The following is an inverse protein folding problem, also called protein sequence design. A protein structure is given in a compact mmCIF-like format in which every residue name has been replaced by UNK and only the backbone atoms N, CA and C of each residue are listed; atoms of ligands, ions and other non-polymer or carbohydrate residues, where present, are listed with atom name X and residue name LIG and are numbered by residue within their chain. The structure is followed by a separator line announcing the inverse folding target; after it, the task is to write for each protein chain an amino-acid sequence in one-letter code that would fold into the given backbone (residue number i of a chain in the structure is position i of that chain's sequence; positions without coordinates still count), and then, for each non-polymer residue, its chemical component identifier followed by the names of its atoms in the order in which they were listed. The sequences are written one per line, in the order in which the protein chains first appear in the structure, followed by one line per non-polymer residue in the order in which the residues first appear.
data_IF_345773641835
#
_entry.id   IF_345773641835
#
_cell.length_a   1.000
_cell.length_b   1.000
_cell.length_c   1.000
_cell.angle_alpha   90.00
_cell.angle_beta   90.00
_cell.angle_gamma   90.00
#
_symmetry.space_group_name_H-M   'P 1'
#
loop_
_entity.id
_entity.type
_entity.pdbx_description
1 polymer ?
#
# COMPACT_ATOMS: atom_id res chain seq x y z
N UNK A 1 -13.27 11.14 -17.14
CA UNK A 1 -11.66 11.22 -16.84
C UNK A 1 -11.77 10.92 -15.65
N UNK A 2 -10.65 9.13 -15.47
CA UNK A 2 -10.16 8.70 -14.02
C UNK A 2 -9.49 9.65 -12.80
N UNK A 3 -10.12 9.66 -11.77
CA UNK A 3 -8.84 9.66 -10.74
C UNK A 3 -7.94 9.33 -10.40
N UNK A 4 -6.72 9.67 -10.47
CA UNK A 4 -5.28 9.22 -10.20
C UNK A 4 -4.95 9.06 -8.82
N UNK A 5 -5.07 7.72 -8.47
CA UNK A 5 -4.80 7.07 -7.21
C UNK A 5 -3.35 6.66 -6.76
N UNK A 6 -2.52 6.69 -7.91
CA UNK A 6 -0.87 6.54 -7.64
C UNK A 6 -0.06 7.74 -7.16
N UNK A 7 0.87 7.75 -6.24
CA UNK A 7 1.99 8.64 -5.89
C UNK A 7 2.86 8.63 -7.04
N UNK A 8 2.92 9.86 -7.60
CA UNK A 8 3.97 10.20 -8.64
C UNK A 8 5.14 9.29 -8.60
N UNK A 9 6.11 8.66 -9.35
CA UNK A 9 7.40 8.58 -8.62
C UNK A 9 8.52 10.00 -8.51
N UNK A 10 7.70 10.90 -9.47
CA UNK A 10 8.56 12.37 -8.94
C UNK A 10 8.51 12.52 -7.98
N UNK A 11 7.33 12.55 -6.94
CA UNK A 11 7.46 13.21 -5.36
C UNK A 11 8.24 12.29 -4.45
N UNK A 12 8.28 10.45 -4.82
CA UNK A 12 9.29 9.79 -4.12
C UNK A 12 8.19 9.34 -2.95
N UNK A 13 9.04 8.69 -1.93
CA UNK A 13 8.44 7.98 -0.80
C UNK A 13 9.68 8.23 0.37
N UNK A 14 10.21 9.01 0.30
CA UNK A 14 11.53 9.55 1.87
C UNK A 14 11.01 10.12 2.34
N UNK A 15 9.60 10.86 2.61
CA UNK A 15 9.53 11.92 3.66
C UNK A 15 8.57 11.08 4.35
N UNK A 16 7.46 9.92 3.49
CA UNK A 16 6.74 8.84 4.21
C UNK A 16 7.39 7.84 4.74
N UNK A 17 8.84 7.55 4.46
CA UNK A 17 9.72 6.83 5.22
C UNK A 17 10.46 7.32 6.57
N UNK A 18 10.46 8.74 6.29
CA UNK A 18 10.78 9.12 7.46
C UNK A 18 10.12 9.77 8.59
N UNK A 19 8.85 10.12 8.26
CA UNK A 19 8.43 10.46 9.14
C UNK A 19 6.26 10.00 8.56
N UNK A 20 6.80 8.89 8.80
CA UNK A 20 4.67 8.49 8.55
C UNK A 20 3.82 9.20 9.65
N UNK A 21 3.05 9.44 9.47
CA UNK A 21 1.49 9.95 10.45
C UNK A 21 0.91 8.42 10.86
N UNK A 22 0.99 7.43 10.62
CA UNK A 22 0.48 6.32 10.35
C UNK A 22 1.26 5.25 10.20
N UNK A 23 1.56 3.94 10.97
CA UNK A 23 2.35 2.82 10.86
C UNK A 23 1.55 1.69 10.84
N UNK A 24 1.77 0.35 10.27
CA UNK A 24 1.25 -0.42 10.61
C UNK A 24 1.42 -2.00 9.86
N UNK A 25 1.79 -3.19 10.46
CA UNK A 25 2.58 -4.00 9.25
C UNK A 25 1.33 -5.53 9.68
N UNK A 26 2.28 -6.34 8.75
CA UNK A 26 1.55 -7.66 8.72
C UNK A 26 3.23 -8.75 8.84
N UNK A 27 3.19 -9.54 8.64
CA UNK A 27 3.91 -10.74 8.34
C UNK A 27 4.76 -10.38 7.29
N UNK A 28 4.31 -10.33 6.08
CA UNK A 28 4.54 -9.95 4.72
C UNK A 28 4.74 -8.28 4.08
N UNK A 29 3.72 -7.61 4.63
CA UNK A 29 4.13 -6.38 4.33
C UNK A 29 4.07 -5.01 5.49
N UNK A 30 4.63 -4.13 4.97
CA UNK A 30 4.52 -2.92 5.57
C UNK A 30 3.93 -1.80 5.10
N UNK A 31 2.87 -1.27 6.09
CA UNK A 31 2.02 -0.18 5.35
C UNK A 31 2.29 1.51 6.08
N UNK A 32 2.84 2.26 5.22
CA UNK A 32 3.22 4.00 5.79
C UNK A 32 2.13 4.53 5.11
N UNK A 33 1.85 5.87 6.36
CA UNK A 33 0.79 6.43 5.30
C UNK A 33 1.58 8.10 5.99
N UNK A 34 0.97 8.89 5.48
CA UNK A 34 1.57 10.54 5.57
C UNK A 34 -0.08 11.22 5.22
N UNK A 35 -0.41 12.03 6.15
CA UNK A 35 -1.67 13.11 5.32
C UNK A 35 -1.04 13.91 4.32
N UNK A 36 -2.00 14.28 3.44
CA UNK A 36 -1.47 14.75 1.98
C UNK A 36 -2.33 15.92 1.67
N UNK A 37 -2.07 16.38 1.42
CA UNK A 37 -2.76 18.32 1.26
C UNK A 37 -3.52 18.14 -0.18
N UNK A 38 -3.80 16.71 -0.61
CA UNK A 38 -4.44 17.11 -2.45
C UNK A 38 -5.69 16.38 -2.02
N UNK A 39 -6.46 16.44 -0.65
CA UNK A 39 -7.73 16.14 -0.56
C UNK A 39 -8.34 14.70 -0.82
N UNK A 40 -7.85 13.59 -1.25
CA UNK A 40 -8.00 12.24 -1.49
C UNK A 40 -6.73 11.54 -0.82
N UNK A 41 -7.03 9.87 -0.93
CA UNK A 41 -6.20 8.86 -0.87
C UNK A 41 -5.44 8.71 -1.93
N UNK A 42 -4.26 8.20 -1.67
CA UNK A 42 -3.77 7.91 -2.82
C UNK A 42 -2.05 6.98 -2.69
N UNK A 43 -1.96 5.97 -3.55
CA UNK A 43 -1.20 4.39 -3.26
C UNK A 43 -0.22 4.61 -4.00
N UNK A 44 0.84 4.01 -2.87
CA UNK A 44 2.23 3.41 -3.68
C UNK A 44 2.70 1.56 -3.51
N UNK A 45 3.09 1.36 -3.89
CA UNK A 45 3.61 0.15 -3.67
C UNK A 45 5.02 -0.40 -3.95
N UNK A 46 5.78 -0.52 -3.14
CA UNK A 46 7.16 -0.94 -3.28
C UNK A 46 7.32 -2.46 -3.29
N UNK A 47 7.80 -3.10 -4.34
CA UNK A 47 8.21 -4.70 -4.39
C UNK A 47 9.81 -4.53 -4.77
N UNK A 48 10.56 -5.52 -4.10
CA UNK A 48 12.28 -5.45 -4.55
C UNK A 48 11.98 -6.68 -5.43
N UNK A 49 13.16 -6.98 -5.85
CA UNK A 49 13.40 -8.09 -7.01
C UNK A 49 14.14 -8.62 -5.91
N UNK A 50 14.76 -8.83 -5.09
CA UNK A 50 15.06 -9.49 -4.00
C UNK A 50 14.28 -10.14 -3.23
N UNK A 51 13.33 -9.67 -3.53
CA UNK A 51 12.10 -10.28 -2.23
C UNK A 51 11.20 -11.23 -3.44
N UNK A 52 10.52 -10.08 -4.50
CA UNK A 52 9.64 -11.05 -5.14
C UNK A 52 10.58 -11.29 -7.04
N UNK A 53 10.93 -11.91 -6.70
CA UNK A 53 12.46 -12.47 -7.66
C UNK A 53 11.49 -12.07 -9.68
N UNK A 54 10.22 -12.67 -9.62
CA UNK A 54 9.36 -12.98 -10.94
C UNK A 54 8.57 -11.62 -11.14
N UNK A 55 8.61 -10.80 -12.20
CA UNK A 55 8.16 -9.60 -12.23
C UNK A 55 6.44 -9.83 -12.74
N UNK A 56 5.96 -10.95 -13.29
CA UNK A 56 4.45 -11.36 -12.78
C UNK A 56 4.19 -11.61 -11.44
N UNK A 57 5.14 -11.87 -10.40
CA UNK A 57 4.35 -11.78 -9.29
C UNK A 57 4.25 -10.79 -8.69
N UNK A 58 5.42 -9.64 -9.24
CA UNK A 58 5.10 -8.23 -8.39
C UNK A 58 4.20 -7.62 -9.04
N UNK A 59 3.56 -7.77 -10.13
CA UNK A 59 2.56 -7.19 -10.94
C UNK A 59 1.72 -7.77 -10.28
N UNK A 60 1.45 -9.04 -9.71
CA UNK A 60 0.32 -9.51 -9.33
C UNK A 60 -0.23 -8.77 -7.61
N UNK A 61 1.16 -8.76 -6.78
CA UNK A 61 0.80 -8.35 -5.98
C UNK A 61 0.17 -6.69 -5.93
N UNK A 62 0.86 -6.34 -6.63
CA UNK A 62 0.59 -4.58 -7.19
C UNK A 62 -0.83 -4.71 -6.99
N UNK A 63 -1.15 -5.32 -8.40
CA UNK A 63 -2.79 -5.22 -8.48
C UNK A 63 -3.64 -5.64 -7.12
N UNK A 64 -3.33 -6.44 -6.57
CA UNK A 64 -3.96 -7.21 -5.15
C UNK A 64 -3.86 -6.02 -4.34
N UNK A 65 -2.71 -5.39 -4.22
CA UNK A 65 -2.95 -4.54 -3.02
C UNK A 65 -3.57 -3.20 -3.19
N UNK A 66 -3.43 -2.63 -4.88
CA UNK A 66 -3.98 -1.46 -5.17
C UNK A 66 -5.76 -1.58 -5.26
N UNK A 67 -6.22 -2.95 -5.63
CA UNK A 67 -7.67 -3.25 -6.13
C UNK A 67 -8.14 -3.39 -4.30
N UNK A 68 -7.57 -3.54 -3.00
CA UNK A 68 -8.04 -3.52 -1.77
C UNK A 68 -8.20 -1.80 -1.67
N UNK A 69 -7.04 -0.97 -1.69
CA UNK A 69 -6.63 0.49 -1.79
C UNK A 69 -7.89 0.64 -2.74
N UNK A 70 -8.55 0.54 -3.45
CA UNK A 70 -9.21 1.42 -4.53
C UNK A 70 -11.20 0.99 -3.99
N UNK A 71 -11.08 -0.10 -3.33
CA UNK A 71 -12.27 -0.85 -2.57
C UNK A 71 -12.28 -0.07 -1.53
N UNK A 72 -11.43 0.73 -0.88
CA UNK A 72 -11.97 1.40 1.04
C UNK A 72 -11.52 2.56 0.87
N UNK A 73 -11.25 3.13 -1.06
CA UNK A 73 -10.76 4.37 -1.16
C UNK A 73 -11.95 5.54 -0.48
N UNK A 74 -13.07 5.41 -0.61
CA UNK A 74 -13.92 6.33 -0.41
C UNK A 74 -13.82 6.41 1.46
N UNK A 75 -13.28 5.46 2.18
CA UNK A 75 -13.39 5.32 3.49
C UNK A 75 -11.96 5.66 4.24
N UNK A 76 -10.92 6.13 3.30
CA UNK A 76 -9.83 6.38 3.60
C UNK A 76 -9.60 7.54 3.93
N UNK A 77 -8.86 8.18 4.73
CA UNK A 77 -7.79 9.24 4.61
C UNK A 77 -7.67 10.08 4.22
N UNK A 78 -7.79 11.15 4.00
CA UNK A 78 -6.94 12.33 2.56
C UNK A 78 -5.20 11.77 3.02
N UNK A 79 -4.71 11.02 2.29
CA UNK A 79 -3.01 10.90 2.73
C UNK A 79 -2.60 9.99 1.61
N UNK A 80 -0.99 9.86 1.33
CA UNK A 80 -0.08 8.58 0.98
C UNK A 80 -0.16 7.73 1.44
N UNK A 81 -0.62 6.89 0.99
CA UNK A 81 -0.47 5.19 1.45
C UNK A 81 0.90 4.13 0.58
N UNK A 82 2.05 4.32 1.60
CA UNK A 82 2.58 3.20 0.75
C UNK A 82 2.97 1.41 1.46
N UNK A 83 3.01 0.39 0.49
CA UNK A 83 2.52 -0.66 1.34
C UNK A 83 4.05 -1.38 0.53
N UNK A 84 4.76 -1.67 1.63
CA UNK A 84 6.24 -2.45 1.07
C UNK A 84 6.36 -4.00 1.42
N UNK A 85 6.78 -4.73 0.35
CA UNK A 85 6.87 -5.92 0.80
C UNK A 85 8.09 -5.91 1.60
N UNK A 86 7.68 -6.57 2.61
CA UNK A 86 9.28 -6.56 3.74
C UNK A 86 9.82 -7.96 3.56
N UNK A 87 9.18 -9.42 2.71
CA UNK A 87 10.08 -10.43 2.99
C UNK A 87 9.24 -11.34 1.58
N UNK A 88 10.30 -12.24 1.04
CA UNK A 88 9.40 -13.17 -0.14
C UNK A 88 8.23 -13.76 0.48
N UNK A 89 7.45 -13.77 -0.49
CA UNK A 89 6.08 -14.56 -0.39
C UNK A 89 5.63 -15.80 -1.36
N UNK A 90 6.04 -16.80 0.08
CA UNK A 90 5.73 -18.04 -0.77
C UNK A 90 4.78 -19.03 -1.89
N UNK A 91 3.63 -18.11 -1.37
CA UNK A 91 2.20 -18.56 -2.10
C UNK A 91 1.19 -17.34 -2.22
N UNK A 92 1.35 -17.09 -3.73
CA UNK A 92 0.52 -16.08 -4.14
C UNK A 92 -0.82 -16.24 -4.65
N UNK A 93 -1.84 -16.45 -3.67
CA UNK A 93 -3.30 -16.86 -3.49
C UNK A 93 -3.60 -15.83 -1.98
N UNK A 94 -4.83 -17.04 -1.69
CA UNK A 94 -5.18 -16.61 -0.98
C UNK A 94 -4.97 -15.86 0.18
N UNK A 95 -3.81 -16.45 1.11
CA UNK A 95 -3.14 -15.61 2.33
C UNK A 95 -3.00 -14.62 2.07
N UNK A 96 -2.64 -13.99 0.62
CA UNK A 96 -1.96 -13.16 0.50
C UNK A 96 -3.46 -11.89 0.69
N UNK A 97 -4.16 -12.70 -0.28
CA UNK A 97 -5.60 -11.32 -0.29
C UNK A 97 -5.89 -10.98 0.81
N UNK A 98 -6.15 -12.18 2.18
CA UNK A 98 -6.67 -11.94 3.67
C UNK A 98 -5.60 -10.74 4.14
N UNK A 99 -4.51 -10.74 3.96
CA UNK A 99 -3.38 -10.26 4.39
C UNK A 99 -3.69 -8.60 4.18
N UNK A 100 -3.95 -8.97 3.11
CA UNK A 100 -3.97 -7.49 2.33
C UNK A 100 -4.76 -6.37 2.83
N UNK A 101 -6.33 -7.44 3.06
CA UNK A 101 -7.67 -6.87 3.74
C UNK A 101 -7.62 -6.16 5.13
N UNK A 102 -6.84 -7.34 5.68
CA UNK A 102 -6.29 -7.05 7.00
C UNK A 102 -5.57 -5.72 7.22
N UNK A 103 -4.55 -5.68 6.48
CA UNK A 103 -4.21 -4.28 6.61
C UNK A 103 -5.14 -3.05 6.18
N UNK A 104 -5.68 -3.05 5.14
CA UNK A 104 -6.65 -1.84 5.07
C UNK A 104 -7.87 -1.72 5.93
N UNK A 105 -8.33 -2.63 6.57
CA UNK A 105 -9.00 -2.57 7.43
C UNK A 105 -8.52 -1.79 8.88
N UNK A 106 -7.38 -2.36 9.01
CA UNK A 106 -6.45 -1.29 10.21
C UNK A 106 -6.44 0.14 9.77
N UNK A 107 -6.30 0.60 8.64
CA UNK A 107 -6.32 2.08 8.75
C UNK A 107 -7.29 2.87 8.82
N UNK A 108 -8.75 1.84 8.00
CA UNK A 108 -10.31 2.14 8.72
C UNK A 108 -10.25 2.72 9.76
N UNK A 109 -9.87 1.69 10.65
CA UNK A 109 -10.32 1.85 12.28
C UNK A 109 -9.69 2.52 12.97
N UNK A 110 -8.42 3.49 12.12
CA UNK A 110 -7.75 4.71 12.90
C UNK A 110 -7.99 5.99 12.81
N UNK A 111 -7.78 6.89 13.80
CA UNK A 111 -8.37 8.09 13.73
C UNK A 111 -6.98 9.13 13.83
N UNK A 112 -6.92 9.48 12.90
CA UNK A 112 -5.15 9.94 12.41
C UNK A 112 -5.06 11.21 11.46
#
# INVERSE_FOLDING_TARGET
MGVKHSIPSSEGFDEIFAKPDFKTHSEHFLLLAKKNTHGRPRIGVAVRKKDIKLAVNRNKIKRKIKGGFLANALNLSAADYVVLVKKNIPEMNKVITEEINEIWTKCLGESW
#
